data_IF_347129299837
#
_entry.id   IF_347129299837
#
_cell.length_a   1.000
_cell.length_b   1.000
_cell.length_c   1.000
_cell.angle_alpha   90.00
_cell.angle_beta   90.00
_cell.angle_gamma   90.00
#
_symmetry.space_group_name_H-M   'P 1'
#
loop_
_entity.id
_entity.type
_entity.pdbx_description
1 polymer ?
#
# COMPACT_ATOMS: atom_id res chain seq x y z
N UNK A 1 -3.78 11.01 -8.46
CA UNK A 1 -2.46 10.41 -8.21
C UNK A 1 -2.85 9.19 -7.27
N UNK A 2 -1.73 8.33 -8.06
CA UNK A 2 -1.81 6.68 -7.46
C UNK A 2 -1.06 6.76 -5.86
N UNK A 3 -1.73 6.82 -4.93
CA UNK A 3 -0.88 6.43 -3.72
C UNK A 3 -0.74 4.91 -3.30
N UNK A 4 0.78 4.78 -3.19
CA UNK A 4 0.99 3.13 -2.62
C UNK A 4 1.41 3.31 -1.07
N UNK A 5 0.79 2.40 -0.28
CA UNK A 5 0.91 2.15 1.21
C UNK A 5 1.63 1.13 1.66
N UNK A 6 2.45 1.03 2.03
CA UNK A 6 3.16 -0.20 2.80
C UNK A 6 2.36 -0.52 4.02
N UNK A 7 1.84 -2.09 4.07
CA UNK A 7 0.87 -2.20 4.61
C UNK A 7 -0.82 -2.10 4.71
N UNK A 8 -1.64 -2.85 5.04
CA UNK A 8 -2.85 -2.67 4.48
C UNK A 8 -3.86 -2.83 6.01
N UNK A 9 -3.70 -2.67 7.03
CA UNK A 9 -3.76 -2.32 8.18
C UNK A 9 -5.08 -1.01 8.11
N UNK A 10 -5.66 -1.23 9.49
CA UNK A 10 -6.37 -0.44 9.88
C UNK A 10 -5.90 1.29 9.43
N UNK A 11 -4.62 1.84 9.80
CA UNK A 11 -4.43 3.20 9.76
C UNK A 11 -4.28 3.04 8.02
N UNK A 12 -3.59 2.52 7.38
CA UNK A 12 -3.68 2.52 5.63
C UNK A 12 -5.59 2.76 4.83
N UNK A 13 -6.55 2.06 5.84
CA UNK A 13 -7.62 2.25 5.64
C UNK A 13 -8.34 3.79 5.89
N UNK A 14 -8.08 4.47 7.04
CA UNK A 14 -8.06 5.67 7.37
C UNK A 14 -7.14 6.72 6.28
N UNK A 15 -6.36 5.95 5.64
CA UNK A 15 -5.48 6.91 4.43
C UNK A 15 -6.93 7.04 3.48
N UNK A 16 -6.64 5.79 2.68
CA UNK A 16 -7.88 5.64 2.10
C UNK A 16 -9.00 6.35 1.93
N UNK A 17 -9.68 6.26 3.28
CA UNK A 17 -10.85 6.96 3.32
C UNK A 17 -10.85 8.44 3.15
N UNK A 18 -9.35 8.76 3.85
CA UNK A 18 -9.17 10.90 3.58
C UNK A 18 -8.61 11.10 2.29
N UNK A 19 -8.16 9.64 1.21
CA UNK A 19 -7.50 10.19 0.04
C UNK A 19 -8.78 10.19 -1.17
N UNK A 20 -9.85 9.41 -0.96
CA UNK A 20 -11.03 9.20 -1.71
C UNK A 20 -11.46 10.76 -2.06
N UNK A 21 -11.79 11.33 -0.90
CA UNK A 21 -12.88 12.92 -1.10
C UNK A 21 -11.66 13.72 -2.17
N UNK A 22 -10.44 13.51 -1.91
CA UNK A 22 -9.58 14.21 -2.82
C UNK A 22 -9.22 13.74 -4.13
N UNK A 23 -9.97 12.76 -4.57
CA UNK A 23 -9.57 12.02 -6.24
C UNK A 23 -8.70 11.75 -6.21
N UNK A 24 -7.57 10.78 -4.77
CA UNK A 24 -6.53 9.94 -5.30
C UNK A 24 -7.43 8.33 -5.22
N UNK A 25 -6.33 7.53 -5.84
CA UNK A 25 -6.29 5.99 -5.99
C UNK A 25 -5.17 5.49 -5.20
N UNK A 26 -6.23 4.46 -4.32
CA UNK A 26 -5.27 3.51 -3.04
C UNK A 26 -4.32 2.78 -4.25
N UNK A 27 -3.23 2.30 -3.55
CA UNK A 27 -2.23 0.48 -3.65
C UNK A 27 -2.03 0.69 -2.00
N UNK A 28 -2.05 -0.73 -1.84
CA UNK A 28 -1.72 -1.52 -1.06
C UNK A 28 -0.82 -2.40 -1.07
N UNK A 29 0.25 -2.93 -0.66
CA UNK A 29 0.92 -3.89 -0.30
C UNK A 29 0.47 -4.58 0.85
N UNK A 30 0.54 -5.82 0.87
CA UNK A 30 -0.89 -6.22 1.69
C UNK A 30 -0.46 -7.38 2.01
N UNK A 31 -0.45 -8.21 3.56
CA UNK A 31 0.27 -9.50 3.79
C UNK A 31 -0.78 -10.62 3.18
N UNK A 32 -2.86 -10.03 3.67
CA UNK A 32 -3.25 -10.93 2.63
C UNK A 32 -4.63 -9.81 2.05
N UNK A 33 -5.08 -11.00 1.58
CA UNK A 33 -6.36 -10.22 0.13
C UNK A 33 -7.53 -9.59 1.77
N UNK A 34 -7.41 -10.74 2.74
CA UNK A 34 -8.56 -10.07 4.20
C UNK A 34 -8.23 -9.10 5.14
N UNK A 35 -6.83 -7.97 4.65
CA UNK A 35 -6.52 -7.33 5.79
C UNK A 35 -7.41 -5.29 5.22
N UNK A 36 -7.67 -5.25 7.02
CA UNK A 36 -8.60 -3.78 6.66
C UNK A 36 -8.74 -3.14 5.57
N UNK A 37 -7.76 -2.94 4.45
CA UNK A 37 -7.51 -1.95 3.46
C UNK A 37 -7.92 -2.96 2.40
N UNK A 38 -7.52 -4.16 2.21
CA UNK A 38 -7.14 -4.21 0.52
C UNK A 38 -8.27 -4.85 -0.24
N UNK A 39 -9.41 -4.10 0.33
CA UNK A 39 -10.70 -3.57 -0.27
C UNK A 39 -10.97 -2.07 -0.53
N UNK A 40 -10.09 -1.83 -0.32
CA UNK A 40 -10.40 -0.03 -0.85
C UNK A 40 -9.23 0.31 -1.66
N UNK A 41 -8.50 -0.53 -2.28
CA UNK A 41 -7.33 0.07 -3.19
C UNK A 41 -7.19 -1.42 -4.07
N UNK A 42 -6.27 -1.27 -5.58
CA UNK A 42 -5.84 -2.10 -5.85
C UNK A 42 -4.33 -2.70 -4.56
N UNK A 43 -4.76 -4.27 -4.79
CA UNK A 43 -4.02 -4.84 -3.29
C UNK A 43 -2.70 -5.87 -4.40
N UNK A 44 -1.57 -5.61 -4.07
CA UNK A 44 -0.26 -6.60 -3.69
C UNK A 44 -0.11 -7.04 -2.65
N UNK A 45 -0.36 -8.37 -3.08
CA UNK A 45 0.37 -9.54 -1.64
C UNK A 45 1.27 -9.84 -2.10
N UNK A 46 2.06 -9.24 -0.78
CA UNK A 46 3.61 -9.31 -0.56
C UNK A 46 4.04 -11.14 -0.39
N UNK A 47 4.15 -11.52 -1.67
CA UNK A 47 4.95 -12.83 -1.61
C UNK A 47 5.98 -13.48 -2.34
N UNK A 48 6.68 -11.85 -2.96
CA UNK A 48 7.88 -12.17 -3.69
C UNK A 48 8.09 -10.59 -4.07
N UNK A 49 9.88 -10.41 -4.37
CA UNK A 49 9.98 -9.25 -4.49
C UNK A 49 9.98 -8.32 -5.55
N UNK A 50 9.53 -9.42 -6.08
CA UNK A 50 9.08 -8.57 -7.69
C UNK A 50 7.30 -8.03 -7.84
N UNK A 51 6.89 -8.21 -6.29
CA UNK A 51 5.86 -7.66 -5.89
C UNK A 51 5.63 -6.45 -5.95
N UNK A 52 6.89 -5.77 -4.79
CA UNK A 52 7.50 -4.97 -4.54
C UNK A 52 7.65 -4.01 -5.30
N UNK A 53 7.89 -4.17 -6.17
CA UNK A 53 8.30 -3.52 -7.92
C UNK A 53 7.04 -3.11 -8.33
N UNK A 54 6.53 -4.08 -8.57
CA UNK A 54 5.25 -3.83 -9.59
C UNK A 54 4.25 -2.65 -8.82
N UNK A 55 4.35 -2.82 -7.38
CA UNK A 55 3.67 -1.85 -6.78
C UNK A 55 4.31 -0.54 -6.37
N UNK A 56 5.51 -0.68 -6.60
CA UNK A 56 5.78 0.74 -6.66
C UNK A 56 5.70 1.46 -8.20
N UNK A 57 6.42 0.33 -9.23
CA UNK A 57 5.71 1.16 -10.35
C UNK A 57 4.81 1.72 -10.88
N UNK A 58 3.30 1.28 -9.86
CA UNK A 58 1.60 1.40 -10.34
C UNK A 58 1.52 2.27 -9.31
N UNK A 59 2.74 3.24 -8.52
CA UNK A 59 2.90 4.67 -7.45
C UNK A 59 2.96 5.11 -7.90
N UNK A 60 2.61 6.85 -7.63
CA UNK A 60 3.22 8.01 -8.28
C UNK A 60 3.72 8.45 -7.09
N UNK A 61 3.60 8.11 -5.33
CA UNK A 61 4.22 8.21 -4.29
C UNK A 61 4.01 7.13 -3.77
N UNK A 62 4.67 7.24 -2.33
CA UNK A 62 4.92 5.54 -1.54
C UNK A 62 4.81 6.00 -0.01
N UNK A 63 4.25 5.66 0.93
CA UNK A 63 3.95 6.27 2.18
C UNK A 63 4.11 4.59 2.93
N UNK A 64 4.26 4.38 4.22
CA UNK A 64 4.06 3.20 5.32
C UNK A 64 2.84 3.87 5.99
N UNK A 65 2.22 2.54 6.69
CA UNK A 65 1.04 3.04 7.69
C UNK A 65 1.86 2.68 8.90
N UNK A 66 2.87 1.61 9.30
CA UNK A 66 3.66 1.57 10.57
C UNK A 66 4.93 1.80 10.56
N UNK A 67 5.55 1.98 11.56
CA UNK A 67 6.94 2.21 11.90
C UNK A 67 7.94 0.16 12.13
N UNK A 68 6.58 -0.82 11.67
CA UNK A 68 7.39 -1.94 11.70
C UNK A 68 7.40 -2.43 10.65
N UNK A 69 7.23 -1.35 9.14
CA UNK A 69 7.55 -1.82 7.93
C UNK A 69 9.18 -2.46 7.84
N UNK A 70 9.11 -3.58 7.35
CA UNK A 70 10.67 -4.19 7.09
C UNK A 70 11.17 -2.96 5.99
N UNK A 71 12.13 -3.00 6.67
CA UNK A 71 13.40 -1.39 5.70
C UNK A 71 14.06 -2.43 4.73
N UNK A 72 14.00 -3.37 3.84
CA UNK A 72 14.62 -3.81 3.36
C UNK A 72 13.19 -3.83 1.79
N UNK A 73 11.76 -3.81 2.34
CA UNK A 73 10.86 -3.40 1.50
C UNK A 73 10.97 -1.99 1.21
N UNK A 74 11.09 -1.26 2.36
CA UNK A 74 11.68 0.43 2.09
C UNK A 74 12.82 0.60 1.28
N UNK A 75 13.70 -0.20 1.29
CA UNK A 75 14.60 0.56 0.19
C UNK A 75 14.92 -0.17 -1.00
N UNK A 76 13.74 -1.09 -1.21
CA UNK A 76 13.16 -1.45 -2.84
C UNK A 76 11.86 -0.73 -3.81
N UNK A 77 11.26 -0.11 -2.77
CA UNK A 77 10.39 1.14 -3.47
C UNK A 77 11.30 2.29 -4.06
#
# INVERSE_FOLDING_TARGET
>A
MKIGVLGAGQLGRMLALSAYPLGHQMRFLALSEEDPSSLLGKTYIHNDSDVIKLFSDDSDVVTYESENTDVSIVKNV
#
